data_IF_251362166709
#
_entry.id   IF_251362166709
#
_cell.length_a   1.000
_cell.length_b   1.000
_cell.length_c   1.000
_cell.angle_alpha   90.00
_cell.angle_beta   90.00
_cell.angle_gamma   90.00
#
_symmetry.space_group_name_H-M   'P 1'
#
loop_
_entity.id
_entity.type
_entity.pdbx_description
1 polymer ?
#
# COMPACT_ATOMS: atom_id res chain seq x y z
N UNK A 1 -7.10 16.69 -2.75
CA UNK A 1 -6.75 17.46 -3.62
C UNK A 1 -6.47 18.00 -4.90
N UNK A 2 -6.34 16.35 -5.48
CA UNK A 2 -6.38 16.78 -7.20
C UNK A 2 -7.98 18.04 -7.52
N UNK A 3 -8.72 16.90 -6.72
CA UNK A 3 -9.89 17.59 -7.30
C UNK A 3 -10.14 18.94 -7.07
N UNK A 4 -9.34 19.37 -5.81
CA UNK A 4 -9.46 20.88 -5.98
C UNK A 4 -8.82 21.56 -6.51
N UNK A 5 -7.64 21.57 -6.87
CA UNK A 5 -6.54 21.62 -7.73
C UNK A 5 -7.32 22.20 -9.25
N UNK A 6 -8.89 20.90 -9.73
CA UNK A 6 -9.44 20.82 -10.73
C UNK A 6 -10.50 22.24 -10.90
N UNK A 7 -10.69 22.08 -9.58
CA UNK A 7 -11.79 23.25 -9.36
C UNK A 7 -11.05 24.81 -9.42
N UNK A 8 -10.21 24.78 -8.96
CA UNK A 8 -9.28 25.93 -9.36
C UNK A 8 -8.56 26.51 -10.58
N UNK A 9 -8.41 25.20 -11.23
CA UNK A 9 -7.91 25.04 -12.62
C UNK A 9 -9.52 26.18 -13.52
N UNK A 10 -10.40 25.43 -13.51
CA UNK A 10 -12.36 26.38 -13.79
C UNK A 10 -12.10 27.50 -13.29
N UNK A 11 -11.29 28.38 -12.11
CA UNK A 11 -11.37 29.86 -11.87
C UNK A 11 -12.41 29.67 -10.69
N UNK A 12 -12.58 28.67 -10.39
CA UNK A 12 -13.40 28.51 -8.85
C UNK A 12 -12.70 28.88 -7.43
N UNK A 13 -12.84 30.07 -6.73
CA UNK A 13 -12.59 30.03 -5.33
C UNK A 13 -12.78 28.33 -4.68
N UNK A 14 -10.97 27.99 -4.22
CA UNK A 14 -11.17 26.98 -3.70
C UNK A 14 -10.78 27.03 -1.57
N UNK A 15 -10.53 28.52 -1.86
CA UNK A 15 -9.99 28.43 -0.35
C UNK A 15 -8.73 28.10 -0.08
N UNK A 16 -8.39 27.91 1.22
CA UNK A 16 -7.11 27.01 1.51
C UNK A 16 -7.69 25.80 1.58
N UNK A 17 -6.63 25.03 1.19
CA UNK A 17 -6.86 23.22 1.26
C UNK A 17 -6.90 22.74 2.86
N UNK A 18 -7.74 22.23 2.64
CA UNK A 18 -8.06 21.64 4.29
C UNK A 18 -6.96 20.59 4.85
N UNK A 19 -6.57 20.80 6.18
CA UNK A 19 -5.97 19.78 7.12
C UNK A 19 -6.05 18.65 6.61
N UNK A 20 -4.95 17.83 6.70
CA UNK A 20 -4.90 16.55 6.20
C UNK A 20 -4.78 15.75 4.82
N UNK A 21 -5.05 16.92 3.37
CA UNK A 21 -4.79 16.89 2.16
C UNK A 21 -3.52 17.28 1.72
N UNK A 22 -3.04 17.00 0.63
CA UNK A 22 -1.88 16.96 0.05
C UNK A 22 -2.14 18.54 -0.74
N UNK A 23 -1.26 19.75 0.02
CA UNK A 23 -1.11 20.74 -0.57
C UNK A 23 -0.25 21.37 -1.75
N UNK A 24 1.09 20.26 -1.72
CA UNK A 24 1.42 20.72 -2.82
C UNK A 24 1.45 21.56 -4.01
N UNK A 25 1.94 22.04 -4.99
CA UNK A 25 1.94 22.26 -6.16
C UNK A 25 2.29 21.09 -6.83
N UNK A 26 2.58 20.28 -6.74
CA UNK A 26 2.98 19.19 -7.75
C UNK A 26 1.59 18.50 -8.20
N UNK A 27 0.47 18.82 -7.51
CA UNK A 27 -1.08 18.48 -8.17
C UNK A 27 -1.46 19.82 -8.52
N UNK A 28 -0.87 21.17 -9.07
CA UNK A 28 -1.39 21.87 -10.22
C UNK A 28 -1.76 21.39 -11.43
N UNK A 29 -0.81 21.30 -11.90
CA UNK A 29 -0.87 20.75 -13.20
C UNK A 29 -1.85 19.54 -13.62
N UNK A 30 -2.22 18.14 -12.40
CA UNK A 30 -3.05 17.43 -12.35
C UNK A 30 -4.32 18.34 -12.60
N UNK A 31 -4.55 19.23 -11.43
CA UNK A 31 -5.79 19.74 -11.61
C UNK A 31 -6.18 20.56 -13.22
N UNK A 32 -5.60 21.20 -13.51
CA UNK A 32 -5.50 21.66 -15.11
C UNK A 32 -5.74 20.64 -15.76
N UNK A 33 -5.11 19.65 -16.04
CA UNK A 33 -5.30 18.47 -17.21
C UNK A 33 -6.67 17.74 -17.47
N UNK A 34 -7.02 17.62 -15.40
CA UNK A 34 -8.27 17.34 -15.33
C UNK A 34 -9.52 18.30 -16.11
N UNK A 35 -9.27 19.73 -15.77
CA UNK A 35 -10.20 20.56 -16.42
C UNK A 35 -9.68 20.43 -17.81
N UNK A 36 -8.78 20.51 -18.45
CA UNK A 36 -8.72 20.33 -19.66
C UNK A 36 -9.79 19.33 -20.40
N UNK A 37 -9.27 18.01 -19.70
CA UNK A 37 -9.63 17.04 -20.24
C UNK A 37 -11.39 16.76 -19.79
N UNK A 38 -11.74 17.40 -18.94
CA UNK A 38 -13.84 16.75 -18.69
C UNK A 38 -14.17 18.19 -18.22
N UNK A 39 -13.90 19.58 -18.68
CA UNK A 39 -14.19 20.69 -18.73
C UNK A 39 -15.18 21.08 -17.01
N UNK A 40 -15.88 21.44 -16.76
CA UNK A 40 -16.66 21.42 -15.36
C UNK A 40 -17.38 20.01 -15.40
N UNK A 41 -17.33 19.32 -16.10
CA UNK A 41 -18.65 18.21 -16.15
C UNK A 41 -18.30 17.32 -14.70
N UNK A 42 -17.48 16.98 -14.34
CA UNK A 42 -16.73 16.42 -12.84
C UNK A 42 -17.34 17.16 -11.40
N UNK A 43 -17.79 19.00 -11.71
CA UNK A 43 -18.85 19.38 -10.96
C UNK A 43 -19.92 18.63 -10.83
N UNK A 44 -20.30 18.77 -11.61
CA UNK A 44 -21.79 17.60 -11.42
C UNK A 44 -21.98 16.39 -11.44
N UNK A 45 -20.72 15.85 -11.21
CA UNK A 45 -21.24 14.34 -10.84
C UNK A 45 -20.90 14.83 -9.28
N UNK A 46 -21.57 13.04 -9.05
CA UNK A 46 -21.59 12.68 -7.19
C UNK A 46 -20.09 12.42 -7.43
N UNK A 47 -19.77 12.13 -6.01
CA UNK A 47 -18.43 11.74 -5.62
C UNK A 47 -17.73 10.46 -6.27
N UNK A 48 -18.72 9.24 -6.04
CA UNK A 48 -18.65 8.25 -6.04
C UNK A 48 -18.28 7.73 -7.70
N UNK A 49 -19.12 8.95 -8.61
CA UNK A 49 -18.55 8.79 -9.84
C UNK A 49 -17.44 9.60 -10.12
N UNK A 50 -17.26 11.23 -10.14
CA UNK A 50 -16.04 11.89 -10.67
C UNK A 50 -14.34 10.97 -9.59
N UNK A 51 -15.10 10.36 -8.05
CA UNK A 51 -13.59 9.95 -7.59
C UNK A 51 -12.73 9.24 -8.35
N UNK A 52 -13.00 8.04 -8.21
CA UNK A 52 -12.11 7.42 -9.61
C UNK A 52 -11.53 7.94 -10.73
N UNK A 53 -11.90 8.44 -11.81
CA UNK A 53 -11.60 9.71 -12.53
C UNK A 53 -10.25 10.37 -11.83
N UNK A 54 -10.82 11.26 -11.07
CA UNK A 54 -9.46 12.08 -10.27
C UNK A 54 -8.54 11.22 -9.76
N UNK A 55 -8.39 10.19 -9.32
CA UNK A 55 -7.69 9.37 -8.43
C UNK A 55 -7.22 8.57 -9.20
N UNK A 56 -7.32 8.52 -10.65
CA UNK A 56 -6.72 7.33 -11.71
C UNK A 56 -5.84 8.28 -12.58
N UNK A 57 -6.40 9.46 -12.40
CA UNK A 57 -5.34 10.63 -13.15
C UNK A 57 -4.35 11.38 -12.17
N UNK A 58 -4.52 11.50 -11.41
CA UNK A 58 -3.59 11.54 -10.11
C UNK A 58 -2.77 10.43 -10.02
N UNK A 59 -3.18 9.52 -9.72
CA UNK A 59 -1.92 7.94 -9.17
C UNK A 59 -1.28 8.29 -10.23
N UNK A 60 -1.69 8.62 -12.01
CA UNK A 60 -0.81 8.08 -13.05
C UNK A 60 0.44 10.06 -13.16
N UNK A 61 0.01 10.74 -12.92
CA UNK A 61 0.66 12.05 -13.14
C UNK A 61 1.92 11.80 -11.85
N UNK A 62 1.22 11.09 -10.80
CA UNK A 62 2.22 11.14 -9.85
C UNK A 62 3.45 9.92 -10.33
N UNK A 63 2.52 9.04 -10.45
CA UNK A 63 4.17 8.09 -11.42
C UNK A 63 4.64 8.53 -12.10
N UNK A 64 4.26 9.21 -13.00
CA UNK A 64 5.13 9.62 -14.07
C UNK A 64 6.17 11.17 -13.63
N UNK A 65 5.74 11.70 -12.80
CA UNK A 65 6.50 12.61 -11.75
C UNK A 65 7.76 11.52 -10.78
N UNK A 66 7.49 10.60 -10.64
CA UNK A 66 8.72 9.68 -9.94
C UNK A 66 9.24 9.35 -11.05
N UNK A 67 8.90 8.64 -11.83
CA UNK A 67 10.11 8.27 -13.01
C UNK A 67 10.52 9.20 -13.62
N UNK A 68 10.26 10.66 -13.98
CA UNK A 68 11.07 11.37 -13.95
C UNK A 68 12.24 11.93 -13.84
N UNK A 69 11.95 12.31 -12.19
CA UNK A 69 12.58 12.50 -10.57
C UNK A 69 13.73 11.58 -10.77
N UNK A 70 13.23 9.96 -11.29
CA UNK A 70 14.39 9.14 -10.84
C UNK A 70 15.36 9.03 -12.00
N UNK A 71 14.80 9.48 -13.45
CA UNK A 71 15.63 9.36 -14.42
C UNK A 71 16.60 10.28 -14.33
N UNK A 72 16.28 11.73 -13.95
CA UNK A 72 16.90 12.34 -13.62
C UNK A 72 18.45 12.49 -12.67
N UNK A 73 18.21 11.10 -11.57
CA UNK A 73 19.32 11.01 -10.88
C UNK A 73 20.64 9.48 -11.99
N UNK A 74 19.66 8.95 -12.91
CA UNK A 74 20.34 8.32 -13.47
C UNK A 74 19.71 7.15 -13.09
N UNK A 75 18.63 6.74 -12.55
CA UNK A 75 17.48 5.36 -11.90
C UNK A 75 16.54 5.27 -12.77
N UNK A 76 16.89 3.52 -13.10
CA UNK A 76 15.79 2.97 -14.05
C UNK A 76 15.09 1.86 -13.21
N UNK A 77 13.69 1.79 -13.17
CA UNK A 77 13.73 0.44 -12.96
C UNK A 77 12.92 -0.38 -14.09
N UNK A 78 13.09 -1.56 -14.23
CA UNK A 78 12.16 -2.43 -14.64
C UNK A 78 11.20 -2.61 -14.60
N UNK A 79 10.44 -2.74 -13.59
CA UNK A 79 9.47 -3.16 -13.12
C UNK A 79 8.72 -1.75 -12.57
N UNK A 80 7.28 -1.24 -12.64
CA UNK A 80 6.77 -0.95 -11.39
C UNK A 80 5.91 -1.55 -10.91
N UNK A 81 5.38 -2.00 -9.64
CA UNK A 81 4.38 -3.26 -9.14
C UNK A 81 3.38 -2.25 -8.97
N UNK A 82 2.20 -3.40 -9.00
CA UNK A 82 0.28 -2.29 -8.23
C UNK A 82 0.34 -3.26 -7.30
N UNK A 83 0.29 -2.71 -5.60
CA UNK A 83 -0.58 -3.45 -4.90
C UNK A 83 -1.90 -3.96 -5.26
N UNK A 84 -2.58 -2.65 -6.24
CA UNK A 84 -4.13 -3.27 -6.93
C UNK A 84 -4.30 -4.12 -7.32
N UNK A 85 -3.28 -4.12 -8.12
CA UNK A 85 -3.31 -5.53 -9.38
C UNK A 85 -3.12 -6.78 -8.27
N UNK A 86 -2.08 -6.76 -7.45
CA UNK A 86 -1.74 -7.89 -6.19
C UNK A 86 -3.00 -8.57 -5.60
N UNK A 87 -4.01 -7.50 -5.11
CA UNK A 87 -5.02 -7.71 -4.12
C UNK A 87 -5.80 -8.57 -5.71
N UNK A 88 -6.25 -7.89 -6.75
CA UNK A 88 -6.88 -8.00 -7.76
C UNK A 88 -6.44 -9.19 -8.60
N UNK A 89 -5.69 -9.71 -8.24
CA UNK A 89 -4.83 -11.12 -9.02
C UNK A 89 -5.04 -12.11 -7.87
N UNK A 90 -5.83 -12.31 -6.40
CA UNK A 90 -6.15 -13.13 -5.77
C UNK A 90 -4.67 -13.79 -5.04
N UNK A 91 -3.51 -12.78 -5.75
CA UNK A 91 -2.08 -13.55 -5.26
C UNK A 91 -1.94 -13.77 -3.25
N UNK A 92 -2.87 -13.30 -3.07
CA UNK A 92 -2.70 -12.78 -1.60
C UNK A 92 -2.94 -13.85 -0.91
N UNK A 93 -4.38 -14.43 -1.18
CA UNK A 93 -5.41 -15.45 -0.99
C UNK A 93 -4.53 -16.57 -1.33
N UNK A 94 -3.95 -16.84 -2.46
CA UNK A 94 -3.05 -18.30 -3.15
C UNK A 94 -1.92 -18.24 -2.01
N UNK A 95 -1.10 -17.51 -1.67
CA UNK A 95 0.11 -17.52 -1.06
C UNK A 95 -0.23 -17.82 0.45
N UNK A 96 -1.49 -17.26 0.99
CA UNK A 96 -2.02 -18.26 2.41
C UNK A 96 -2.02 -19.45 1.65
N UNK A 97 -3.08 -19.81 0.84
CA UNK A 97 -3.45 -20.85 1.02
C UNK A 97 -1.99 -22.35 1.12
N UNK A 98 -1.03 -21.57 0.36
CA UNK A 98 -0.13 -22.57 -0.12
C UNK A 98 0.54 -22.77 1.41
N UNK A 99 0.84 -21.76 2.42
CA UNK A 99 1.29 -21.49 3.68
C UNK A 99 0.40 -22.26 4.59
N UNK A 100 -0.59 -22.40 4.50
CA UNK A 100 -2.06 -22.77 4.98
C UNK A 100 -1.64 -24.35 4.78
N UNK A 101 -1.88 -24.84 4.01
CA UNK A 101 -0.97 -26.14 2.88
C UNK A 101 -0.12 -26.82 3.77
N UNK A 102 0.87 -26.07 4.18
CA UNK A 102 2.08 -26.55 4.87
C UNK A 102 2.19 -26.63 6.07
N UNK A 103 0.83 -26.07 6.53
CA UNK A 103 0.46 -26.50 8.37
C UNK A 103 1.06 -25.02 9.01
N UNK A 104 1.87 -24.11 8.15
CA UNK A 104 2.46 -23.07 8.47
C UNK A 104 1.26 -21.67 9.29
N UNK A 105 -0.04 -21.43 8.90
CA UNK A 105 -0.98 -20.94 9.52
C UNK A 105 -1.99 -21.86 10.81
N UNK A 106 -2.16 -20.83 11.76
CA UNK A 106 -3.16 -21.78 12.63
C UNK A 106 -3.76 -20.43 13.45
N UNK A 107 -4.51 -20.90 13.94
CA UNK A 107 -5.52 -19.75 15.00
C UNK A 107 -4.94 -19.58 16.51
N UNK A 108 -4.42 -18.30 16.46
CA UNK A 108 -3.74 -18.31 18.46
C UNK A 108 -4.30 -16.90 18.97
N UNK A 109 -3.89 -16.60 19.97
CA UNK A 109 -3.41 -15.45 21.11
C UNK A 109 -1.41 -15.45 21.02
N UNK A 110 -2.06 -13.86 20.64
CA UNK A 110 -0.67 -13.10 20.41
C UNK A 110 -0.17 -12.09 22.01
N UNK A 111 0.50 -12.59 22.26
CA UNK A 111 0.98 -11.72 23.57
C UNK A 111 1.13 -10.09 23.45
N UNK A 112 0.45 -9.33 24.89
CA UNK A 112 0.62 -7.81 24.33
C UNK A 112 2.08 -7.62 23.71
N UNK A 113 2.22 -6.29 23.37
CA UNK A 113 3.31 -6.21 23.45
C UNK A 113 4.73 -5.38 24.13
N UNK A 114 5.32 -5.63 23.95
CA UNK A 114 6.75 -5.56 24.81
C UNK A 114 6.70 -3.65 25.18
N UNK A 115 6.43 -3.24 26.56
CA UNK A 115 6.79 -2.13 27.02
C UNK A 115 5.58 -1.55 27.36
N UNK A 116 4.81 -1.41 26.85
CA UNK A 116 2.81 -1.35 27.57
C UNK A 116 1.97 -2.11 27.07
N UNK A 117 0.44 -2.53 28.01
CA UNK A 117 -0.22 -2.66 27.69
C UNK A 117 -0.98 -1.53 26.78
N UNK A 118 -1.55 -1.23 25.43
CA UNK A 118 -2.31 -0.27 25.25
C UNK A 118 -3.20 -0.60 25.78
N UNK A 119 -4.12 0.38 26.41
CA UNK A 119 -5.61 0.48 26.62
C UNK A 119 -6.56 -0.33 25.56
N UNK A 120 -6.26 -0.04 24.65
CA UNK A 120 -6.90 -1.18 23.72
C UNK A 120 -6.48 -2.44 23.26
N UNK A 121 -5.29 -3.04 24.01
CA UNK A 121 -5.43 -4.42 23.94
C UNK A 121 -6.12 -5.50 24.62
N UNK A 122 -6.83 -6.49 23.69
CA UNK A 122 -7.59 -7.48 24.69
C UNK A 122 -7.28 -8.86 23.59
N UNK A 123 -7.19 -9.67 24.61
CA UNK A 123 -6.72 -10.84 24.04
C UNK A 123 -7.62 -11.69 23.41
N UNK A 124 -7.25 -12.01 22.05
CA UNK A 124 -8.12 -12.59 20.85
C UNK A 124 -7.85 -13.51 20.09
N UNK A 125 -8.29 -14.47 19.63
CA UNK A 125 -8.00 -15.62 18.49
C UNK A 125 -7.53 -14.53 16.99
N UNK A 126 -6.24 -14.80 16.23
CA UNK A 126 -6.07 -14.23 15.47
C UNK A 126 -5.35 -15.17 14.35
N UNK A 127 -5.71 -15.42 12.88
CA UNK A 127 -4.92 -15.74 12.35
C UNK A 127 -3.32 -15.58 11.82
N UNK A 128 -2.65 -16.57 12.80
CA UNK A 128 -0.87 -16.36 12.57
C UNK A 128 -0.27 -17.53 12.17
N UNK A 129 0.90 -16.55 10.84
CA UNK A 129 1.30 -17.03 10.74
C UNK A 129 2.58 -17.73 11.55
N UNK A 130 3.53 -18.89 11.51
CA UNK A 130 4.15 -19.32 12.49
C UNK A 130 5.67 -18.94 12.41
N UNK A 131 6.03 -17.73 12.33
CA UNK A 131 7.33 -17.40 12.32
C UNK A 131 8.26 -17.29 12.98
N UNK A 132 7.99 -17.79 14.01
CA UNK A 132 9.01 -18.32 15.47
C UNK A 132 9.65 -19.61 14.96
N UNK A 133 9.16 -20.41 13.98
CA UNK A 133 9.89 -21.57 13.47
C UNK A 133 10.80 -21.33 12.57
N UNK A 134 10.83 -20.07 12.09
CA UNK A 134 11.95 -19.10 11.16
C UNK A 134 12.81 -18.30 11.62
N UNK A 135 12.47 -18.58 12.95
CA UNK A 135 13.48 -17.42 13.87
C UNK A 135 13.37 -16.18 13.92
N UNK A 136 11.86 -16.13 13.95
CA UNK A 136 11.29 -14.39 13.95
C UNK A 136 10.66 -14.32 15.78
N UNK A 137 10.93 -13.14 16.17
CA UNK A 137 10.62 -12.88 17.59
C UNK A 137 9.22 -13.67 18.31
N UNK A 138 8.27 -13.62 17.31
CA UNK A 138 6.93 -13.63 17.58
C UNK A 138 5.88 -14.13 16.13
N UNK A 139 5.28 -14.70 16.13
CA UNK A 139 4.06 -15.35 15.50
C UNK A 139 3.42 -14.03 15.09
N UNK A 140 3.09 -13.99 13.92
CA UNK A 140 2.65 -12.99 13.11
C UNK A 140 1.20 -13.10 12.38
N UNK A 141 0.32 -11.89 13.34
CA UNK A 141 -1.14 -12.21 12.29
C UNK A 141 -1.37 -11.74 11.08
N UNK A 142 -1.43 -12.02 10.55
CA UNK A 142 -2.05 -12.59 8.57
C UNK A 142 -3.36 -11.64 8.66
N UNK A 143 -4.35 -11.40 9.67
CA UNK A 143 -6.04 -10.88 9.26
C UNK A 143 -5.96 -10.07 11.08
N UNK A 144 -6.14 -8.74 9.89
CA UNK A 144 -7.19 -7.92 11.21
C UNK A 144 -8.28 -8.34 11.91
N UNK A 145 -9.00 -7.90 13.04
CA UNK A 145 -10.56 -7.86 13.63
C UNK A 145 -11.52 -7.75 12.36
N UNK A 146 -11.21 -6.52 11.61
CA UNK A 146 -12.07 -6.59 10.80
C UNK A 146 -12.51 -7.40 9.64
N UNK A 147 -11.68 -8.21 9.28
CA UNK A 147 -11.75 -9.40 8.63
C UNK A 147 -10.21 -9.01 7.25
N UNK A 148 -9.98 -7.68 7.60
CA UNK A 148 -9.12 -7.34 6.20
C UNK A 148 -7.64 -8.03 6.63
N UNK A 149 -6.85 -8.13 5.49
CA UNK A 149 -5.97 -8.46 5.34
C UNK A 149 -4.82 -7.71 6.84
N UNK A 150 -3.67 -7.82 6.98
CA UNK A 150 -2.42 -7.15 7.66
C UNK A 150 -2.01 -6.69 6.58
N UNK A 151 -0.63 -5.60 6.50
CA UNK A 151 0.14 -5.18 5.52
C UNK A 151 1.37 -6.44 5.71
N UNK A 152 1.78 -7.84 6.24
CA UNK A 152 2.13 -8.42 6.18
C UNK A 152 2.03 -9.65 5.09
N UNK A 153 0.62 -9.74 4.72
CA UNK A 153 -0.34 -10.67 4.45
C UNK A 153 0.30 -10.25 2.56
N UNK A 154 0.19 -8.96 2.27
CA UNK A 154 0.32 -8.42 1.10
C UNK A 154 2.14 -8.94 0.92
N UNK A 155 2.66 -8.30 1.58
CA UNK A 155 4.12 -8.15 1.57
C UNK A 155 4.51 -9.50 1.58
N UNK A 156 4.23 -10.69 2.21
CA UNK A 156 4.69 -12.07 2.13
C UNK A 156 4.44 -11.87 0.32
N UNK A 157 2.93 -12.52 -0.03
CA UNK A 157 2.74 -12.21 -1.18
C UNK A 157 3.45 -11.67 -2.65
N UNK A 158 3.81 -10.68 -2.21
CA UNK A 158 4.89 -9.91 -3.13
C UNK A 158 5.82 -10.65 -3.16
N UNK A 159 6.73 -10.61 -1.36
CA UNK A 159 8.05 -11.42 -1.97
C UNK A 159 7.92 -13.11 -2.37
N UNK A 160 6.68 -13.75 -2.13
CA UNK A 160 6.84 -14.88 -3.07
C UNK A 160 6.36 -14.62 -4.76
N UNK A 161 5.72 -13.77 -4.61
CA UNK A 161 6.16 -13.59 -6.79
C UNK A 161 6.96 -12.73 -6.45
N UNK A 162 8.03 -12.07 -6.72
CA UNK A 162 9.60 -11.73 -6.77
C UNK A 162 10.37 -13.39 -6.71
N UNK A 163 9.95 -14.39 -5.77
CA UNK A 163 11.22 -15.55 -5.76
C UNK A 163 10.47 -15.95 -6.82
N UNK A 164 9.42 -16.35 -7.28
CA UNK A 164 8.49 -16.83 -8.49
C UNK A 164 8.74 -16.58 -9.65
N UNK A 165 9.83 -15.42 -10.12
CA UNK A 165 10.14 -14.84 -10.74
C UNK A 165 11.50 -15.39 -11.44
N UNK A 166 11.95 -16.38 -10.75
CA UNK A 166 13.51 -17.34 -11.11
C UNK A 166 14.96 -16.43 -10.28
N UNK A 167 14.64 -15.33 -9.73
CA UNK A 167 15.88 -14.67 -9.26
C UNK A 167 15.93 -15.84 -8.06
N UNK A 168 17.54 -15.90 -8.13
CA UNK A 168 18.91 -16.38 -7.00
C UNK A 168 18.59 -15.51 -6.13
N UNK A 169 18.81 -14.37 -5.85
CA UNK A 169 19.02 -13.49 -4.99
C UNK A 169 17.82 -11.69 -4.84
N UNK A 170 17.74 -11.61 -3.56
CA UNK A 170 16.54 -10.58 -3.39
C UNK A 170 16.89 -9.83 -2.29
N UNK A 171 17.23 -8.24 -2.87
CA UNK A 171 17.64 -7.29 -1.89
C UNK A 171 16.61 -6.15 -2.12
N UNK A 172 16.41 -6.07 -0.77
CA UNK A 172 15.55 -4.98 -0.50
C UNK A 172 15.99 -4.01 0.15
N UNK A 173 15.56 -2.52 0.19
CA UNK A 173 16.47 -1.06 0.00
C UNK A 173 15.24 -1.12 1.32
N UNK A 174 15.70 -0.83 2.56
CA UNK A 174 14.54 -0.21 3.40
C UNK A 174 15.25 1.32 4.25
N UNK A 175 14.41 1.64 4.97
CA UNK A 175 14.87 3.18 5.66
C UNK A 175 15.81 2.26 6.99
N UNK A 176 16.20 2.49 7.77
CA UNK A 176 16.66 1.90 9.33
C UNK A 176 15.86 1.67 10.08
N UNK A 177 14.74 2.40 10.21
CA UNK A 177 13.60 2.34 11.53
C UNK A 177 12.86 0.92 11.33
N UNK A 178 13.54 0.45 9.92
CA UNK A 178 12.45 -1.02 9.54
C UNK A 178 13.04 -2.32 9.71
N UNK A 179 14.14 -2.01 10.81
CA UNK A 179 15.28 -3.42 11.67
C UNK A 179 14.15 -4.41 12.19
N UNK A 180 13.00 -4.26 12.74
CA UNK A 180 12.31 -4.86 13.03
C UNK A 180 11.58 -6.18 12.26
N UNK A 181 11.35 -5.24 11.04
CA UNK A 181 11.00 -5.80 9.66
C UNK A 181 11.42 -7.32 8.93
N UNK A 182 12.90 -6.86 9.22
CA UNK A 182 13.69 -7.93 8.60
C UNK A 182 13.72 -8.98 8.89
N UNK A 183 13.28 -9.57 10.02
CA UNK A 183 13.02 -11.18 10.76
C UNK A 183 12.20 -11.63 10.20
N UNK A 184 10.93 -10.91 10.43
CA UNK A 184 9.64 -11.41 9.75
C UNK A 184 9.64 -11.77 8.50
N UNK A 185 10.19 -11.11 7.30
CA UNK A 185 10.29 -11.41 6.16
C UNK A 185 11.33 -12.16 5.64
N UNK A 186 11.65 -12.68 6.37
CA UNK A 186 13.05 -13.63 5.97
C UNK A 186 12.35 -14.82 6.75
N UNK A 187 11.27 -15.09 7.79
CA UNK A 187 10.98 -15.76 8.48
C UNK A 187 9.89 -16.71 7.18
N UNK A 188 9.12 -15.51 6.61
CA UNK A 188 8.24 -15.87 5.82
C UNK A 188 8.46 -16.43 4.48
#
# INVERSE_FOLDING_TARGET
SAYLRYREALGQAIGEIPEGLYPGDYLVPVGQALAAEHGDALCAMPEDAWLPIVRDRALSAMMDLIRADLAALGITHEVFYSERELHASGAIEKTLEFLDSQGLIYVGVLEPPKGKQPEDWEPRPQTLFKATQFGDDVDRALRKSDGSWTYFAPDIAYHYDKFQRGYTTMVDIFGADHGGYIKRMKAA
#
